data_IF_477320755089
#
_entry.id   IF_477320755089
#
_cell.length_a   1.000
_cell.length_b   1.000
_cell.length_c   1.000
_cell.angle_alpha   90.00
_cell.angle_beta   90.00
_cell.angle_gamma   90.00
#
_symmetry.space_group_name_H-M   'P 1'
#
loop_
_entity.id
_entity.type
_entity.pdbx_description
1 polymer ?
#
# COMPACT_ATOMS: atom_id res chain seq x y z
N UNK A 1 2.85 8.74 -1.46
CA UNK A 1 4.40 8.90 -2.16
C UNK A 1 4.74 7.41 -2.83
N UNK A 2 4.95 7.51 -4.16
CA UNK A 2 5.51 6.46 -4.15
C UNK A 2 7.09 6.41 -5.98
N UNK A 3 7.13 4.84 -5.73
CA UNK A 3 8.30 5.31 -5.76
C UNK A 3 8.17 3.78 -7.37
N UNK A 4 8.82 4.18 -8.33
CA UNK A 4 8.90 3.20 -9.86
C UNK A 4 9.93 3.31 -10.65
N UNK A 5 10.51 2.55 -11.32
CA UNK A 5 11.32 2.29 -11.87
C UNK A 5 10.95 1.23 -13.41
N UNK A 6 10.22 1.85 -14.18
CA UNK A 6 9.70 0.62 -15.50
C UNK A 6 10.80 0.51 -16.32
N UNK A 7 10.59 -0.56 -16.76
CA UNK A 7 11.46 -2.03 -17.46
C UNK A 7 12.91 -2.09 -16.82
N UNK A 8 12.76 -1.38 -15.71
CA UNK A 8 14.19 -1.78 -14.93
C UNK A 8 14.05 -2.56 -13.55
N UNK A 9 12.78 -2.16 -12.96
CA UNK A 9 12.75 -2.88 -11.37
C UNK A 9 12.96 -4.24 -11.24
N UNK A 10 12.47 -5.19 -12.47
CA UNK A 10 13.02 -6.51 -12.67
C UNK A 10 14.55 -7.04 -12.50
N UNK A 11 15.55 -5.97 -12.62
CA UNK A 11 16.63 -6.65 -12.26
C UNK A 11 17.01 -6.76 -10.47
N UNK A 12 17.51 -7.14 -10.49
CA UNK A 12 18.09 -7.53 -8.83
C UNK A 12 18.34 -6.71 -8.04
N UNK A 13 19.05 -5.65 -8.63
CA UNK A 13 20.22 -5.01 -8.24
C UNK A 13 19.11 -3.36 -8.18
N UNK A 14 18.18 -3.29 -8.96
CA UNK A 14 17.49 -2.15 -9.17
C UNK A 14 16.27 -2.38 -8.14
N UNK A 15 15.95 -3.36 -8.01
CA UNK A 15 14.51 -3.73 -7.11
C UNK A 15 14.90 -3.50 -5.65
N UNK A 16 16.19 -4.41 -5.09
CA UNK A 16 16.96 -4.06 -3.65
C UNK A 16 17.51 -2.87 -3.81
N UNK A 17 17.46 -1.75 -4.48
CA UNK A 17 17.76 -0.67 -3.74
C UNK A 17 16.58 0.47 -3.91
N UNK A 18 15.14 0.33 -4.78
CA UNK A 18 13.71 0.29 -4.75
C UNK A 18 12.65 0.36 -3.30
N UNK A 19 13.42 -1.35 -2.87
CA UNK A 19 12.81 -1.62 -1.86
C UNK A 19 13.51 -0.88 -0.18
N UNK A 20 14.93 -0.52 -0.64
CA UNK A 20 15.68 0.63 0.60
C UNK A 20 15.06 1.47 0.48
N UNK A 21 15.20 1.92 -0.26
CA UNK A 21 14.48 3.55 -0.53
C UNK A 21 13.34 3.45 0.15
N UNK A 22 12.22 2.66 -0.69
CA UNK A 22 11.22 2.75 -0.15
C UNK A 22 10.71 2.35 1.78
N UNK A 23 11.50 2.04 1.88
CA UNK A 23 11.76 1.44 3.47
C UNK A 23 12.39 2.73 4.31
N UNK A 24 13.51 2.88 4.00
CA UNK A 24 13.74 4.35 4.10
C UNK A 24 13.07 5.74 4.61
N UNK A 25 12.20 5.81 3.62
CA UNK A 25 10.88 6.80 3.24
C UNK A 25 9.59 6.73 4.19
N UNK A 26 9.60 5.67 4.09
CA UNK A 26 8.15 5.10 4.31
C UNK A 26 7.23 5.13 3.05
N UNK A 27 7.06 4.98 1.96
CA UNK A 27 6.81 5.36 0.35
C UNK A 27 6.28 4.01 0.18
N UNK A 28 5.78 3.58 -0.88
CA UNK A 28 5.26 2.11 -1.87
C UNK A 28 6.39 2.28 -3.14
N UNK A 29 7.54 1.32 -2.77
CA UNK A 29 7.78 0.71 -4.35
C UNK A 29 7.15 -0.14 -5.29
N UNK A 30 6.61 0.07 -6.22
CA UNK A 30 6.10 -0.77 -7.21
C UNK A 30 6.82 -1.49 -8.55
N UNK A 31 7.01 -2.77 -8.25
CA UNK A 31 8.43 -3.63 -9.58
C UNK A 31 7.45 -4.01 -10.52
N UNK A 32 8.05 -4.50 -11.69
CA UNK A 32 7.58 -5.28 -12.62
C UNK A 32 8.13 -6.42 -12.73
N UNK A 33 7.41 -7.77 -12.44
CA UNK A 33 8.39 -8.96 -12.56
C UNK A 33 8.00 -9.66 -13.95
N UNK A 34 9.46 -10.02 -14.65
CA UNK A 34 9.53 -10.52 -15.62
C UNK A 34 9.46 -12.17 -15.38
N UNK A 35 8.11 -12.51 -16.45
CA UNK A 35 8.19 -13.97 -15.80
C UNK A 35 7.29 -14.21 -17.11
N UNK A 36 7.66 -15.66 -18.40
CA UNK A 36 6.91 -16.05 -18.80
C UNK A 36 5.67 -17.24 -18.79
N UNK A 37 5.05 -17.20 -18.06
CA UNK A 37 3.91 -18.02 -17.21
C UNK A 37 3.38 -17.67 -15.72
N UNK A 38 2.14 -17.72 -15.33
CA UNK A 38 1.88 -17.97 -13.77
C UNK A 38 2.69 -18.49 -12.75
N UNK A 39 3.46 -19.70 -12.91
CA UNK A 39 4.10 -20.41 -12.39
C UNK A 39 5.37 -19.60 -11.61
N UNK A 40 5.96 -19.60 -13.03
CA UNK A 40 7.30 -18.81 -12.89
C UNK A 40 7.14 -16.96 -11.97
N UNK A 41 6.29 -16.61 -12.43
CA UNK A 41 5.68 -15.04 -11.84
C UNK A 41 5.26 -15.16 -10.19
N UNK A 42 4.99 -16.52 -9.71
CA UNK A 42 4.62 -17.10 -8.63
C UNK A 42 5.88 -17.43 -8.18
N UNK A 43 6.90 -18.01 -8.46
CA UNK A 43 8.12 -18.81 -8.16
C UNK A 43 8.63 -17.39 -7.17
N UNK A 44 8.46 -16.37 -8.51
CA UNK A 44 9.56 -15.05 -8.23
C UNK A 44 9.29 -14.91 -7.57
N UNK A 45 8.29 -14.82 -6.72
CA UNK A 45 7.86 -14.27 -5.32
C UNK A 45 8.73 -14.19 -4.33
N UNK A 46 8.77 -16.24 -4.00
CA UNK A 46 9.88 -16.29 -3.04
C UNK A 46 10.70 -15.44 -2.62
N UNK A 47 11.62 -14.78 -3.42
CA UNK A 47 12.56 -13.48 -3.14
C UNK A 47 12.21 -12.10 -2.66
N UNK A 48 10.81 -12.31 -2.09
CA UNK A 48 10.44 -11.16 -1.53
C UNK A 48 9.80 -11.12 -0.31
N UNK A 49 10.19 -9.80 0.56
CA UNK A 49 9.73 -10.16 2.10
C UNK A 49 9.37 -8.52 2.17
N UNK A 50 8.51 -7.89 1.97
CA UNK A 50 8.50 -6.82 1.97
C UNK A 50 7.02 -5.87 1.92
N UNK A 51 6.84 -4.89 3.15
CA UNK A 51 5.37 -4.38 3.33
C UNK A 51 5.59 -2.98 2.63
N UNK A 52 6.66 -2.62 1.61
CA UNK A 52 6.47 -1.55 1.12
C UNK A 52 6.79 -1.57 -0.59
N UNK A 53 7.01 -3.08 -0.68
CA UNK A 53 7.21 -3.07 -2.16
C UNK A 53 5.48 -4.13 -2.75
N UNK A 54 4.90 -3.80 -3.76
CA UNK A 54 4.16 -3.99 -4.58
C UNK A 54 4.80 -4.95 -5.79
N UNK A 55 4.53 -5.62 -6.35
CA UNK A 55 4.52 -6.58 -7.55
C UNK A 55 3.71 -6.93 -8.59
N UNK A 56 4.05 -6.63 -9.77
CA UNK A 56 3.07 -6.44 -10.61
C UNK A 56 3.30 -7.41 -12.19
N UNK A 57 2.77 -8.17 -12.64
CA UNK A 57 2.58 -9.01 -13.60
C UNK A 57 1.08 -9.18 -13.91
N UNK A 58 1.33 -9.50 -15.73
CA UNK A 58 2.42 -9.45 -16.76
C UNK A 58 2.35 -7.89 -16.99
N UNK A 59 2.81 -7.50 -18.37
CA UNK A 59 2.30 -6.32 -19.33
C UNK A 59 1.22 -6.26 -19.38
N UNK A 60 1.13 -5.32 -19.80
CA UNK A 60 -0.39 -5.09 -20.28
C UNK A 60 0.24 -4.42 -21.61
N UNK A 61 -1.15 -4.49 -22.65
CA UNK A 61 -0.37 -4.41 -23.89
C UNK A 61 -1.59 -2.18 -23.98
N UNK A 62 -1.23 -1.60 -24.62
CA UNK A 62 -1.25 0.05 -24.52
C UNK A 62 -1.84 0.23 -26.53
N UNK A 63 -2.36 1.00 -26.89
CA UNK A 63 -2.35 1.31 -27.91
C UNK A 63 -1.47 2.69 -27.99
N UNK A 64 -0.10 2.94 -28.55
CA UNK A 64 0.71 3.76 -28.91
C UNK A 64 0.51 4.87 -29.65
N UNK A 65 1.55 6.13 -29.60
CA UNK A 65 1.29 7.11 -30.71
C UNK A 65 0.97 6.84 -31.96
N UNK A 66 1.70 6.03 -32.17
CA UNK A 66 1.93 5.60 -33.95
C UNK A 66 1.03 4.28 -34.26
N UNK A 67 -0.04 4.55 -33.20
CA UNK A 67 -1.27 3.87 -33.39
C UNK A 67 -0.90 2.49 -33.83
N UNK A 68 0.04 2.11 -32.99
CA UNK A 68 0.52 0.13 -33.07
C UNK A 68 0.44 0.16 -31.50
N UNK A 69 -0.02 -1.61 -31.66
CA UNK A 69 0.23 -2.25 -30.03
C UNK A 69 1.62 -2.31 -29.28
N UNK A 70 1.50 -2.03 -28.35
CA UNK A 70 2.82 -2.30 -27.59
C UNK A 70 2.60 -2.88 -26.27
N UNK A 71 3.16 -3.31 -25.64
CA UNK A 71 3.59 -4.22 -24.11
C UNK A 71 4.41 -3.49 -23.58
N UNK A 72 3.77 -2.71 -22.34
CA UNK A 72 4.35 -1.58 -21.46
C UNK A 72 4.06 -2.32 -19.80
N UNK A 73 5.21 -2.26 -19.19
CA UNK A 73 5.10 -2.43 -17.45
C UNK A 73 3.97 -1.82 -16.96
N UNK A 74 3.48 -2.41 -16.03
CA UNK A 74 2.33 -2.45 -15.00
C UNK A 74 2.62 -1.47 -14.32
N UNK A 75 3.83 -0.88 -13.55
CA UNK A 75 3.92 -0.12 -12.52
C UNK A 75 3.55 1.23 -12.92
N UNK A 76 3.51 1.60 -13.75
CA UNK A 76 3.19 3.37 -14.33
C UNK A 76 1.96 3.27 -13.83
N UNK A 77 0.94 2.46 -14.25
CA UNK A 77 -0.65 2.55 -14.68
C UNK A 77 -0.79 2.02 -12.81
N UNK A 78 -0.34 1.26 -12.21
CA UNK A 78 -0.95 0.80 -10.73
C UNK A 78 -0.23 2.30 -9.77
N UNK A 79 1.15 3.19 -10.54
CA UNK A 79 0.99 3.95 -9.62
C UNK A 79 0.42 5.02 -9.86
N UNK A 80 -0.13 5.37 -11.43
CA UNK A 80 -1.37 6.08 -11.14
C UNK A 80 -3.12 5.65 -10.73
N UNK A 81 -3.44 4.95 -11.06
CA UNK A 81 -4.26 4.08 -10.11
C UNK A 81 -4.54 4.67 -8.54
N UNK A 82 -3.16 3.88 -7.86
CA UNK A 82 -3.08 4.73 -6.72
C UNK A 82 -3.05 6.29 -6.17
N UNK A 83 -2.62 6.94 -7.29
CA UNK A 83 -2.60 8.67 -7.15
C UNK A 83 -3.85 9.11 -7.24
N UNK A 84 -4.77 8.36 -8.39
CA UNK A 84 -6.12 8.68 -8.67
C UNK A 84 -6.91 8.17 -7.59
N UNK A 85 -6.75 7.12 -6.79
CA UNK A 85 -7.59 6.45 -5.87
C UNK A 85 -7.45 7.21 -4.66
N UNK A 86 -6.18 7.81 -4.49
CA UNK A 86 -5.93 8.65 -3.00
C UNK A 86 -6.77 9.83 -3.03
N UNK A 87 -6.82 10.59 -4.54
CA UNK A 87 -7.20 12.11 -5.04
C UNK A 87 -9.22 11.82 -5.15
N UNK A 88 -9.42 11.00 -5.01
CA UNK A 88 -10.83 10.52 -5.67
C UNK A 88 -11.27 11.27 -4.38
N UNK A 89 -11.50 11.34 -3.32
CA UNK A 89 -12.04 11.49 -1.77
C UNK A 89 -11.07 12.27 -1.07
N UNK A 90 -11.66 12.81 0.33
CA UNK A 90 -10.45 13.46 1.24
C UNK A 90 -9.81 12.01 1.98
N UNK A 91 -9.76 11.12 2.08
CA UNK A 91 -9.17 9.91 2.46
C UNK A 91 -8.80 8.69 1.72
N UNK A 92 -8.96 9.20 0.50
CA UNK A 92 -8.58 8.07 -0.77
C UNK A 92 -7.75 6.87 -0.51
N UNK A 93 -6.92 7.39 0.19
CA UNK A 93 -5.38 6.51 0.53
C UNK A 93 -5.81 5.39 1.18
N UNK A 94 -7.09 5.32 2.00
CA UNK A 94 -7.54 3.82 2.86
C UNK A 94 -8.18 3.51 1.60
N UNK A 95 -8.51 3.73 0.58
CA UNK A 95 -8.95 2.37 -0.25
C UNK A 95 -7.57 1.76 -1.01
N UNK A 96 -8.72 0.73 -2.05
CA UNK A 96 -7.63 0.08 -2.68
C UNK A 96 -7.40 0.49 -4.34
N UNK A 97 -6.70 0.29 -4.99
CA UNK A 97 -6.17 0.79 -6.38
C UNK A 97 -6.88 -0.27 -6.73
N UNK A 98 -7.12 -1.70 -5.99
CA UNK A 98 -7.83 -3.03 -6.87
C UNK A 98 -8.74 -2.94 -7.45
N UNK A 99 -9.86 -3.71 -8.66
CA UNK A 99 -10.76 -3.94 -9.10
C UNK A 99 -11.48 -2.08 -9.66
N UNK A 100 -10.02 -1.84 -10.01
CA UNK A 100 -10.60 -0.47 -10.64
C UNK A 100 -10.04 -0.38 -12.19
N UNK A 101 -10.74 0.50 -13.49
CA UNK A 101 -10.25 0.01 -14.96
C UNK A 101 -8.80 0.71 -15.09
N UNK A 102 -8.37 -0.24 -15.69
CA UNK A 102 -7.20 0.56 -16.10
C UNK A 102 -7.17 1.17 -17.29
N UNK A 103 -7.55 2.67 -17.19
CA UNK A 103 -8.02 3.33 -18.58
C UNK A 103 -6.41 3.33 -19.42
N UNK A 104 -6.71 2.78 -20.84
CA UNK A 104 -5.88 3.20 -21.95
C UNK A 104 -5.12 1.63 -22.30
N UNK A 105 -5.64 0.55 -21.10
CA UNK A 105 -4.91 -0.83 -21.60
C UNK A 105 -5.76 -1.38 -22.40
N UNK A 106 -5.67 -1.76 -23.44
CA UNK A 106 -6.26 -2.71 -24.39
C UNK A 106 -6.20 -4.36 -24.52
N UNK A 107 -5.51 -4.97 -23.39
CA UNK A 107 -5.05 -6.32 -23.99
C UNK A 107 -3.76 -6.65 -22.30
N UNK A 108 -3.37 -7.65 -22.65
CA UNK A 108 -2.30 -8.32 -21.15
C UNK A 108 -1.33 -9.23 -22.21
N UNK A 109 0.02 -9.08 -21.87
CA UNK A 109 1.03 -10.11 -22.22
C UNK A 109 0.78 -11.51 -22.52
N UNK A 110 -0.15 -12.04 -21.43
CA UNK A 110 -0.41 -13.52 -21.16
C UNK A 110 -2.16 -13.27 -21.16
N UNK A 111 -2.80 -14.29 -21.03
CA UNK A 111 -3.68 -14.37 -20.70
C UNK A 111 -4.08 -14.63 -19.25
N UNK A 112 -4.96 -14.07 -18.05
CA UNK A 112 -5.17 -14.01 -17.15
C UNK A 112 -6.64 -14.81 -17.01
N UNK A 113 -6.62 -16.18 -16.80
CA UNK A 113 -8.01 -16.54 -16.18
C UNK A 113 -8.58 -15.80 -15.12
N UNK A 114 -9.39 -15.07 -15.16
CA UNK A 114 -10.59 -14.65 -14.11
C UNK A 114 -12.05 -15.25 -13.62
N UNK A 115 -12.08 -15.99 -12.74
CA UNK A 115 -13.27 -16.65 -12.78
C UNK A 115 -14.08 -16.21 -10.95
N UNK A 116 -14.79 -15.41 -10.62
CA UNK A 116 -14.98 -14.79 -9.63
C UNK A 116 -15.52 -15.63 -8.56
N UNK A 117 -14.56 -15.99 -7.58
CA UNK A 117 -14.97 -16.59 -6.13
C UNK A 117 -14.41 -18.51 -6.66
N UNK A 118 -13.69 -18.40 -7.92
CA UNK A 118 -13.01 -19.45 -8.10
C UNK A 118 -11.46 -19.47 -8.35
N UNK A 119 -10.96 -20.74 -8.03
CA UNK A 119 -9.45 -21.19 -8.18
C UNK A 119 -9.28 -21.16 -9.54
N UNK A 120 -8.39 -19.32 -9.85
CA UNK A 120 -8.20 -19.25 -11.46
C UNK A 120 -6.80 -18.74 -11.20
N UNK A 121 -6.55 -18.74 -12.15
CA UNK A 121 -4.97 -17.57 -12.30
C UNK A 121 -5.05 -16.07 -11.43
N UNK A 122 -6.38 -15.29 -12.18
CA UNK A 122 -5.90 -14.56 -11.12
C UNK A 122 -6.01 -14.21 -9.59
N UNK A 123 -6.56 -15.35 -9.02
CA UNK A 123 -6.65 -15.01 -7.59
C UNK A 123 -5.13 -15.96 -7.00
N UNK A 124 -4.74 -16.92 -7.89
CA UNK A 124 -3.62 -17.26 -7.62
C UNK A 124 -2.21 -16.36 -7.52
N UNK A 125 -1.84 -15.73 -8.67
CA UNK A 125 -1.34 -14.26 -8.58
C UNK A 125 -1.56 -13.43 -7.37
N UNK A 126 -3.07 -12.94 -6.99
CA UNK A 126 -3.27 -12.49 -5.96
C UNK A 126 -2.36 -12.36 -4.82
N UNK A 127 -2.97 -14.61 -4.40
CA UNK A 127 -2.29 -15.19 -3.13
C UNK A 127 -0.80 -14.95 -3.12
N UNK A 128 -0.02 -15.04 -4.43
CA UNK A 128 0.99 -14.73 -4.66
C UNK A 128 1.69 -13.55 -3.73
N UNK A 129 0.53 -12.57 -3.87
CA UNK A 129 1.02 -11.13 -3.60
C UNK A 129 2.02 -10.29 -4.65
N UNK A 130 0.95 -10.97 -6.11
CA UNK A 130 0.84 -9.99 -7.38
C UNK A 130 -0.23 -9.74 -8.07
N UNK A 131 -0.05 -8.47 -7.93
CA UNK A 131 -1.01 -7.39 -8.38
C UNK A 131 -0.90 -7.46 -10.07
N UNK A 132 -2.24 -8.35 -10.87
CA UNK A 132 -1.88 -8.32 -12.22
C UNK A 132 -3.57 -7.37 -12.88
N UNK A 133 -3.94 -7.92 -14.07
CA UNK A 133 -4.61 -7.11 -15.26
C UNK A 133 -5.79 -8.19 -15.01
N UNK A 134 -7.07 -7.92 -15.13
CA UNK A 134 -8.29 -9.29 -15.31
C UNK A 134 -9.08 -8.66 -16.30
N UNK A 135 -9.55 -9.16 -17.01
CA UNK A 135 -10.64 -8.52 -17.99
C UNK A 135 -12.10 -9.09 -17.42
N UNK A 136 -12.98 -7.97 -16.94
CA UNK A 136 -14.37 -8.10 -16.40
C UNK A 136 -14.75 -6.82 -16.18
N UNK A 137 -15.68 -6.24 -17.03
CA UNK A 137 -16.15 -4.92 -17.79
C UNK A 137 -15.33 -4.46 -17.95
N UNK A 138 -14.36 -4.65 -18.23
CA UNK A 138 -13.34 -3.77 -19.15
C UNK A 138 -11.74 -4.37 -18.45
N UNK A 139 -10.66 -3.90 -18.80
CA UNK A 139 -9.26 -3.85 -18.02
C UNK A 139 -9.13 -3.78 -16.49
N UNK A 140 -9.70 -3.93 -15.47
CA UNK A 140 -9.14 -3.74 -14.24
C UNK A 140 -8.27 -4.22 -13.35
N UNK A 141 -7.37 -3.38 -12.53
CA UNK A 141 -6.29 -3.90 -11.90
C UNK A 141 -6.82 -4.89 -11.10
N UNK A 142 -6.05 -5.84 -10.27
CA UNK A 142 -6.54 -7.47 -9.24
C UNK A 142 -5.62 -7.41 -8.65
N UNK A 143 -5.77 -6.83 -7.19
CA UNK A 143 -4.52 -7.15 -6.24
C UNK A 143 -4.18 -6.13 -5.28
N UNK A 144 -3.40 -5.13 -4.78
CA UNK A 144 -2.87 -4.84 -3.66
C UNK A 144 -2.39 -5.16 -1.93
N UNK A 145 -1.93 -6.80 -2.40
CA UNK A 145 -1.38 -6.94 -1.22
C UNK A 145 0.47 -7.09 -1.29
N UNK A 146 1.16 -6.87 -0.42
CA UNK A 146 2.13 -6.54 -0.25
C UNK A 146 2.68 -7.90 0.07
N UNK A 147 3.81 -8.68 -0.08
CA UNK A 147 4.65 -9.75 0.75
C UNK A 147 5.35 -9.74 1.95
N UNK A 148 4.92 -9.18 2.50
CA UNK A 148 5.23 -9.17 4.05
C UNK A 148 5.07 -10.46 4.51
N UNK A 149 5.65 -11.00 5.57
CA UNK A 149 5.65 -12.20 7.06
C UNK A 149 4.57 -11.98 7.33
N UNK A 150 4.27 -10.78 7.73
CA UNK A 150 3.12 -10.88 8.98
C UNK A 150 1.73 -10.47 8.29
N UNK A 151 0.65 -11.09 8.50
CA UNK A 151 -0.60 -11.22 7.37
C UNK A 151 -1.03 -9.76 8.27
N UNK A 152 -1.02 -9.01 8.69
CA UNK A 152 -1.88 -8.05 9.16
C UNK A 152 -1.24 -6.80 8.49
N UNK A 153 -0.31 -6.83 8.07
CA UNK A 153 0.60 -5.39 6.70
C UNK A 153 0.93 -6.49 5.46
N UNK A 154 0.13 -7.40 5.02
CA UNK A 154 -0.50 -7.64 3.56
C UNK A 154 -1.16 -6.90 2.48
N UNK A 155 -2.25 -6.18 3.54
CA UNK A 155 -2.76 -5.09 2.88
C UNK A 155 -2.11 -3.45 2.39
N UNK A 156 -2.38 -2.98 1.38
CA UNK A 156 -1.60 -2.62 1.15
C UNK A 156 -2.10 -0.80 1.63
N UNK A 157 -3.33 -0.66 1.70
CA UNK A 157 -4.46 -0.15 1.72
C UNK A 157 -4.17 0.30 3.43
N UNK A 158 -4.01 -0.66 4.17
CA UNK A 158 -3.74 -0.51 6.10
C UNK A 158 -2.14 -0.88 5.84
N UNK A 159 -1.15 -0.53 4.87
CA UNK A 159 0.07 0.17 5.60
C UNK A 159 0.49 1.49 5.11
N UNK A 160 -0.44 1.82 4.07
CA UNK A 160 -0.70 3.32 3.60
C UNK A 160 -1.22 4.33 4.45
N UNK A 161 -2.33 3.95 5.28
CA UNK A 161 -3.11 4.05 6.28
C UNK A 161 -2.02 4.77 7.39
N UNK A 162 -1.73 3.76 7.66
CA UNK A 162 -0.58 3.79 9.06
C UNK A 162 0.49 4.38 9.03
N UNK A 163 1.19 4.58 7.91
CA UNK A 163 2.10 5.58 7.31
C UNK A 163 2.14 6.72 7.37
N UNK A 164 0.76 7.22 6.91
CA UNK A 164 -0.21 8.74 7.00
C UNK A 164 -0.26 9.62 8.41
N UNK A 165 -1.05 8.07 9.20
CA UNK A 165 -0.93 8.60 10.22
C UNK A 165 0.46 8.96 11.43
N UNK A 166 1.01 7.47 10.86
CA UNK A 166 2.20 8.25 11.37
C UNK A 166 3.15 9.56 11.23
N UNK A 167 2.96 10.06 9.87
CA UNK A 167 3.74 11.21 9.26
C UNK A 167 2.71 11.92 10.33
N UNK A 168 2.03 12.45 10.56
CA UNK A 168 0.90 13.31 10.62
C UNK A 168 1.16 13.42 11.83
N UNK A 169 1.31 12.46 13.02
CA UNK A 169 1.46 12.47 14.04
C UNK A 169 2.79 12.70 14.55
N UNK A 170 4.30 12.95 13.69
CA UNK A 170 5.41 12.80 13.59
C UNK A 170 5.48 14.58 13.59
N UNK A 171 4.77 14.72 12.92
CA UNK A 171 4.27 16.70 12.16
C UNK A 171 3.72 17.34 13.57
N UNK A 172 3.26 16.52 14.15
CA UNK A 172 2.33 16.98 15.48
C UNK A 172 3.32 17.35 16.66
N UNK A 173 3.82 16.25 16.77
CA UNK A 173 4.96 16.30 17.91
C UNK A 173 6.20 16.94 17.13
N UNK A 174 6.67 17.34 15.67
CA UNK A 174 7.55 18.47 15.94
C UNK A 174 7.17 19.77 16.08
N UNK A 175 5.83 19.73 16.38
CA UNK A 175 5.76 20.80 16.90
C UNK A 175 5.72 21.63 18.67
N UNK A 176 6.00 20.54 18.79
CA UNK A 176 6.05 20.81 20.54
C UNK A 176 7.39 20.09 20.96
N UNK A 177 8.73 19.83 20.07
CA UNK A 177 9.83 20.53 19.98
C UNK A 177 10.10 21.10 21.15
N UNK A 178 10.63 21.50 22.01
CA UNK A 178 10.99 22.48 22.76
C UNK A 178 10.49 23.20 23.38
N UNK A 179 9.09 23.06 23.45
CA UNK A 179 7.79 23.63 24.27
C UNK A 179 7.79 23.10 25.55
N UNK A 180 7.36 23.75 26.38
CA UNK A 180 7.06 23.09 28.18
C UNK A 180 6.55 21.83 27.97
N UNK A 181 6.82 20.83 29.05
CA UNK A 181 6.33 19.51 29.55
C UNK A 181 4.40 19.77 29.66
N UNK A 182 3.86 20.89 29.95
CA UNK A 182 2.64 21.66 30.42
C UNK A 182 2.15 21.37 29.00
N UNK A 183 2.44 22.03 27.55
CA UNK A 183 1.80 21.82 26.66
C UNK A 183 1.59 20.53 25.87
N UNK A 184 2.25 19.40 26.43
CA UNK A 184 2.08 17.82 25.50
C UNK A 184 1.02 17.47 25.51
N UNK A 185 0.02 17.84 26.54
CA UNK A 185 -1.43 17.71 26.31
C UNK A 185 -1.85 17.90 25.45
N UNK A 186 -1.97 18.82 24.58
CA UNK A 186 -2.42 19.81 23.34
C UNK A 186 -2.11 18.46 22.25
N UNK A 187 -0.52 17.91 22.28
CA UNK A 187 -0.49 16.82 21.11
C UNK A 187 -1.27 15.99 21.29
N UNK A 188 -1.72 15.27 22.29
CA UNK A 188 -2.40 14.31 22.60
C UNK A 188 -3.88 14.68 22.05
N UNK A 189 -4.51 15.58 22.66
CA UNK A 189 -5.67 16.28 21.99
C UNK A 189 -5.48 16.21 20.65
N UNK A 190 -4.52 16.75 19.81
CA UNK A 190 -4.41 17.28 18.20
C UNK A 190 -4.38 15.79 17.57
N UNK A 191 -3.97 14.56 18.26
CA UNK A 191 -3.99 13.06 17.48
C UNK A 191 -5.10 12.40 17.76
N UNK A 192 -5.92 12.69 19.20
CA UNK A 192 -7.09 12.18 19.41
C UNK A 192 -8.32 13.04 18.25
N UNK A 193 -7.80 13.94 18.01
CA UNK A 193 -9.05 14.53 17.35
C UNK A 193 -8.49 14.28 15.81
N UNK A 194 -7.41 14.40 15.27
CA UNK A 194 -7.23 13.38 14.06
C UNK A 194 -7.73 11.86 13.84
N UNK A 195 -7.75 10.95 14.61
CA UNK A 195 -7.84 9.79 15.15
C UNK A 195 -9.24 9.79 14.90
N UNK A 196 -10.25 10.89 15.56
CA UNK A 196 -11.43 10.78 15.67
C UNK A 196 -12.08 11.41 14.18
N UNK A 197 -11.34 12.17 13.07
CA UNK A 197 -12.15 12.94 12.51
C UNK A 197 -11.84 11.60 11.66
N UNK A 198 -10.84 10.61 11.18
CA UNK A 198 -10.42 9.09 9.98
C UNK A 198 -11.49 8.22 10.74
N UNK A 199 -12.19 7.95 12.16
CA UNK A 199 -13.20 7.22 12.56
C UNK A 199 -14.66 7.77 11.82
N UNK A 200 -14.92 9.14 11.93
CA UNK A 200 -16.07 9.68 11.40
C UNK A 200 -15.86 9.31 9.76
N UNK A 201 -14.87 9.62 9.13
CA UNK A 201 -14.57 9.35 7.94
C UNK A 201 -14.49 7.80 7.48
N UNK A 202 -14.66 6.51 8.48
CA UNK A 202 -14.90 5.46 8.72
C UNK A 202 -13.52 4.27 7.65
N UNK A 203 -12.52 5.34 7.55
CA UNK A 203 -10.96 5.15 7.67
C UNK A 203 -10.66 3.94 8.95
N UNK A 204 -10.82 4.11 10.26
CA UNK A 204 -10.82 3.58 10.95
C UNK A 204 -11.65 2.98 11.79
N UNK A 205 -12.12 2.02 12.53
CA UNK A 205 -13.06 1.33 13.13
C UNK A 205 -12.91 1.73 14.66
N UNK A 206 -11.75 2.01 15.44
CA UNK A 206 -11.24 2.50 16.58
C UNK A 206 -9.97 2.75 16.75
N UNK A 207 -9.57 3.36 17.86
CA UNK A 207 -8.85 3.92 18.33
C UNK A 207 -8.31 4.30 19.79
N UNK A 208 -6.97 4.02 20.78
CA UNK A 208 -6.73 4.04 21.70
C UNK A 208 -5.10 4.98 21.51
N UNK A 209 -5.60 6.26 22.65
CA UNK A 209 -4.44 7.03 23.02
C UNK A 209 -4.03 7.07 24.47
N UNK A 210 -2.76 6.46 24.72
CA UNK A 210 -2.32 6.60 26.19
C UNK A 210 -1.03 6.85 26.23
N UNK A 211 -0.53 7.56 27.72
CA UNK A 211 0.71 7.96 27.86
C UNK A 211 1.52 6.19 27.89
N UNK A 212 2.93 5.64 27.49
CA UNK A 212 3.45 5.13 27.73
C UNK A 212 4.11 4.71 29.24
N UNK A 213 3.24 4.55 30.33
CA UNK A 213 4.10 4.52 31.70
C UNK A 213 4.95 3.96 32.01
N UNK A 214 5.43 2.62 31.27
CA UNK A 214 6.79 1.64 31.55
C UNK A 214 7.41 2.44 30.50
N UNK A 215 7.59 3.26 30.05
CA UNK A 215 9.02 3.94 29.23
C UNK A 215 8.81 5.36 29.81
N UNK A 216 7.72 6.50 30.34
CA UNK A 216 7.40 7.60 30.49
C UNK A 216 8.32 7.21 32.60
N UNK A 217 9.32 6.88 32.55
CA UNK A 217 9.71 6.86 33.72
C UNK A 217 10.45 8.09 34.51
N UNK A 218 10.34 8.34 35.75
CA UNK A 218 10.91 9.74 36.20
C UNK A 218 12.18 10.19 35.54
N UNK A 219 13.21 9.29 34.87
CA UNK A 219 14.67 9.31 34.57
C UNK A 219 14.37 9.80 33.31
N UNK A 220 13.22 9.53 31.90
CA UNK A 220 13.13 9.63 31.09
C UNK A 220 12.16 11.38 30.81
N UNK A 221 11.44 10.99 31.79
CA UNK A 221 10.32 12.48 32.36
C UNK A 221 11.52 13.89 32.59
N UNK A 222 12.43 13.12 33.33
CA UNK A 222 13.44 14.30 33.75
C UNK A 222 14.93 14.93 32.43
N UNK A 223 14.64 13.95 31.19
CA UNK A 223 15.30 14.01 30.40
C UNK A 223 15.13 14.95 29.07
N UNK A 224 13.43 15.09 29.21
CA UNK A 224 12.56 15.48 28.40
C UNK A 224 12.07 14.47 27.33
N UNK A 225 12.49 13.30 27.66
CA UNK A 225 12.01 12.08 26.87
C UNK A 225 10.42 12.01 26.79
N UNK A 226 9.57 11.63 26.21
CA UNK A 226 7.66 11.26 26.63
C UNK A 226 7.42 10.34 25.50
N UNK A 227 6.44 8.87 25.49
CA UNK A 227 6.47 8.40 24.98
C UNK A 227 4.75 8.44 25.00
N UNK A 228 4.07 8.08 23.79
CA UNK A 228 2.96 7.85 23.80
C UNK A 228 2.49 6.85 22.75
N UNK A 229 1.59 5.87 23.34
CA UNK A 229 1.02 4.70 22.73
C UNK A 229 -0.27 4.94 21.64
N UNK A 230 0.03 4.90 20.65
CA UNK A 230 -1.55 4.91 19.86
C UNK A 230 -1.66 3.50 19.21
N UNK A 231 -2.93 2.88 20.15
CA UNK A 231 -3.41 1.97 19.31
C UNK A 231 -4.92 2.62 17.84
N UNK A 232 -4.52 1.59 17.13
CA UNK A 232 -5.65 1.72 15.67
C UNK A 232 -6.19 0.67 15.29
N UNK A 233 -6.92 0.33 14.53
CA UNK A 233 -7.43 -0.81 13.65
C UNK A 233 -8.50 0.06 12.67
N UNK A 234 -7.55 -0.02 11.13
CA UNK A 234 -8.30 0.64 10.35
C UNK A 234 -9.43 -0.77 9.86
N UNK A 235 -10.32 0.36 8.99
CA UNK A 235 -11.67 -0.78 8.53
C UNK A 235 -10.95 -1.06 6.87
N UNK A 236 -11.21 -2.63 7.52
CA UNK A 236 -10.86 -3.98 6.46
C UNK A 236 -11.33 -3.67 5.19
N UNK A 237 -10.17 -3.75 4.13
CA UNK A 237 -10.61 -4.21 3.00
C UNK A 237 -11.69 -5.08 2.67
N UNK A 238 -12.65 -5.48 1.98
CA UNK A 238 -12.95 -6.76 1.38
C UNK A 238 -12.37 -6.83 0.22
N UNK A 239 -12.02 -8.60 0.46
CA UNK A 239 -11.15 -9.27 -0.48
C UNK A 239 -11.89 -9.91 -1.61
N UNK A 240 -12.68 -11.11 -0.84
CA UNK A 240 -13.77 -11.88 -1.25
C UNK A 240 -14.78 -12.16 -0.64
N UNK A 241 -15.84 -12.59 -1.24
CA UNK A 241 -17.49 -12.55 -0.92
C UNK A 241 -17.74 -14.20 -1.65
N UNK A 242 -17.71 -14.91 -0.88
CA UNK A 242 -18.73 -15.97 -1.71
C UNK A 242 -19.52 -16.52 -1.43
N UNK A 243 -21.04 -16.51 -1.74
CA UNK A 243 -22.30 -16.51 -2.11
C UNK A 243 -22.45 -18.05 -2.16
N UNK A 244 -23.04 -18.57 -1.01
CA UNK A 244 -23.63 -19.80 -1.11
C UNK A 244 -24.98 -20.28 -1.88
#
# INVERSE_FOLDING_TARGET
>A
DLIIAPYYSHEAGVKAKLESVASSMNITAIVDLYATNVGEAINTMEAFSSKRLIATWPQVQILNTQGKYAYVPQSPIIAGLIAHTDGDKEYGFSDSYSNRVMNGVTGTEYFIEFINGFDCDAERLRNAHISTCILSEGYRSWGGETSHEDTIWQDLARVRTFDRIALAGQKAAFKAIDKKASELYFIKISIEELLRDLKGAKVLIGYEVSWDEERNTDANVSAGKFYLNIKMMNNPIVKQITLE
#
